data_IF_068401980202
#
_entry.id   IF_068401980202
#
_cell.length_a   1.000
_cell.length_b   1.000
_cell.length_c   1.000
_cell.angle_alpha   90.00
_cell.angle_beta   90.00
_cell.angle_gamma   90.00
#
_symmetry.space_group_name_H-M   'P 1'
#
loop_
_entity.id
_entity.type
_entity.pdbx_description
1 polymer ?
#
# COMPACT_ATOMS: atom_id res chain seq x y z
N UNK A 1 -23.95 6.79 7.51
CA UNK A 1 -22.28 6.49 7.46
C UNK A 1 -21.53 7.57 7.79
N UNK A 2 -20.67 7.31 8.32
CA UNK A 2 -19.25 8.71 8.89
C UNK A 2 -18.62 8.49 7.86
N UNK A 3 -18.30 10.09 7.15
CA UNK A 3 -17.24 9.88 6.16
C UNK A 3 -15.92 9.61 6.77
N UNK A 4 -15.16 8.71 5.72
CA UNK A 4 -14.02 8.19 6.04
C UNK A 4 -12.62 9.59 5.79
N UNK A 5 -11.70 9.64 6.77
CA UNK A 5 -11.04 10.18 6.24
C UNK A 5 -9.49 10.06 5.39
N UNK A 6 -8.81 11.07 4.87
CA UNK A 6 -7.80 11.16 4.49
C UNK A 6 -6.43 11.07 5.23
N UNK A 7 -5.45 10.06 5.53
CA UNK A 7 -4.25 10.35 6.32
C UNK A 7 -3.10 10.44 5.48
N UNK A 8 -2.34 11.65 5.55
CA UNK A 8 -0.99 11.53 4.40
C UNK A 8 0.05 11.81 5.33
N UNK A 9 0.61 10.58 5.61
CA UNK A 9 1.97 10.77 6.65
C UNK A 9 3.14 10.92 5.30
N UNK A 10 3.71 11.99 5.37
CA UNK A 10 4.97 13.03 4.65
C UNK A 10 5.39 13.04 5.63
N UNK A 11 7.41 13.60 5.13
CA UNK A 11 8.34 14.19 5.97
C UNK A 11 9.31 13.06 5.30
N UNK A 12 10.78 13.51 5.93
CA UNK A 12 12.17 12.88 5.20
C UNK A 12 12.38 12.08 6.65
N UNK A 13 11.87 12.18 7.77
CA UNK A 13 11.47 11.31 8.97
C UNK A 13 11.32 9.91 9.10
N UNK A 14 11.78 9.05 9.74
CA UNK A 14 11.27 7.69 9.76
C UNK A 14 10.15 7.27 10.48
N UNK A 15 9.29 6.46 10.09
CA UNK A 15 7.50 6.49 10.54
C UNK A 15 6.99 6.92 10.06
N UNK A 16 6.72 6.63 8.80
CA UNK A 16 5.62 7.01 8.03
C UNK A 16 4.83 5.64 7.36
N UNK A 17 5.78 4.52 7.10
CA UNK A 17 5.04 3.30 6.63
C UNK A 17 5.00 2.48 8.01
N UNK A 18 5.53 2.88 9.28
CA UNK A 18 4.80 2.01 10.53
C UNK A 18 4.06 2.62 10.72
N UNK A 19 3.61 3.97 10.80
CA UNK A 19 2.73 4.41 11.12
C UNK A 19 0.95 4.13 10.75
N UNK A 20 1.49 3.95 9.43
CA UNK A 20 0.56 3.29 8.75
C UNK A 20 0.06 2.11 8.74
N UNK A 21 1.04 1.03 9.17
CA UNK A 21 0.68 -0.10 9.39
C UNK A 21 0.56 -0.37 10.90
N UNK A 22 0.45 0.37 11.49
CA UNK A 22 0.47 -0.03 13.03
C UNK A 22 -1.50 0.83 12.87
N UNK A 23 -2.12 1.71 12.08
CA UNK A 23 -3.10 2.23 11.97
C UNK A 23 -3.41 0.65 11.45
N UNK A 24 -3.66 0.02 10.43
CA UNK A 24 -3.86 -1.38 9.57
C UNK A 24 -3.87 -2.23 10.38
N UNK A 25 -3.16 -2.56 11.53
CA UNK A 25 -3.31 -3.73 12.75
C UNK A 25 -4.38 -3.27 13.83
N UNK A 26 -4.33 -2.10 14.14
CA UNK A 26 -5.23 -1.44 15.03
C UNK A 26 -6.75 -1.80 14.27
N UNK A 27 -6.88 -1.61 13.41
CA UNK A 27 -8.11 -1.73 12.43
C UNK A 27 -8.64 -3.06 12.39
N UNK A 28 -7.40 -3.78 11.87
CA UNK A 28 -8.06 -5.42 11.66
C UNK A 28 -8.25 -6.32 13.13
N UNK A 29 -7.47 -5.85 14.48
CA UNK A 29 -7.80 -5.69 15.90
C UNK A 29 -9.06 -5.73 16.22
N UNK A 30 -9.93 -5.18 14.94
CA UNK A 30 -11.35 -4.64 15.81
C UNK A 30 -12.29 -5.04 14.84
N UNK A 31 -11.88 -6.00 14.09
CA UNK A 31 -12.57 -6.71 12.93
C UNK A 31 -12.71 -5.65 11.29
N UNK A 32 -12.19 -4.91 11.31
CA UNK A 32 -11.94 -3.67 10.24
C UNK A 32 -11.41 -4.86 8.81
N UNK A 33 -12.10 -4.53 7.90
CA UNK A 33 -11.18 -5.25 6.74
C UNK A 33 -9.94 -3.75 6.42
N UNK A 34 -8.62 -4.64 6.14
CA UNK A 34 -7.79 -3.76 5.66
C UNK A 34 -7.50 -3.99 4.64
N UNK A 35 -6.97 -3.35 2.95
CA UNK A 35 -6.45 -3.26 2.12
C UNK A 35 -4.93 -2.40 2.18
N UNK A 36 -3.70 -3.38 2.18
CA UNK A 36 -2.34 -2.71 2.10
C UNK A 36 -2.17 -3.04 0.58
N UNK A 37 -1.50 -1.81 -0.07
CA UNK A 37 -0.90 -2.06 -1.29
C UNK A 37 0.68 -1.19 -1.27
N UNK A 38 1.64 -1.69 -1.56
CA UNK A 38 2.88 -0.82 -1.34
C UNK A 38 3.48 -0.59 -2.63
N UNK A 39 3.94 0.82 -2.80
CA UNK A 39 4.35 1.19 -4.29
C UNK A 39 5.96 1.07 -4.60
N UNK A 40 6.75 1.34 -5.43
CA UNK A 40 8.36 0.93 -5.25
C UNK A 40 8.91 -0.07 -4.46
N UNK A 41 8.01 -1.25 -3.95
CA UNK A 41 8.68 -2.60 -3.36
C UNK A 41 8.80 -3.88 -4.33
N UNK A 42 10.07 -4.44 -3.38
CA UNK A 42 10.26 -5.81 -3.66
C UNK A 42 9.38 -6.89 -3.47
N UNK A 43 8.23 -6.95 -2.77
CA UNK A 43 7.41 -7.56 -2.30
C UNK A 43 8.11 -8.73 -0.93
N UNK A 44 9.02 -7.94 -0.58
CA UNK A 44 9.72 -9.09 0.94
C UNK A 44 10.58 -7.63 1.45
N UNK A 45 9.64 -8.20 2.55
CA UNK A 45 9.09 -7.37 4.36
C UNK A 45 9.12 -7.94 5.17
N UNK A 46 9.44 -7.91 6.55
CA UNK A 46 9.07 -8.22 7.81
C UNK A 46 7.83 -7.71 8.17
N UNK A 47 7.11 -6.81 7.83
CA UNK A 47 5.51 -6.32 7.49
C UNK A 47 4.52 -7.23 7.26
N UNK A 48 5.26 -7.61 5.99
CA UNK A 48 4.24 -8.51 5.22
C UNK A 48 3.96 -9.98 5.67
N UNK A 49 5.17 -10.33 6.00
CA UNK A 49 5.40 -12.06 6.78
C UNK A 49 4.82 -11.73 8.16
N UNK A 50 4.68 -10.61 8.72
CA UNK A 50 3.47 -9.99 10.05
C UNK A 50 2.23 -10.17 9.55
N UNK A 51 2.04 -9.50 8.34
CA UNK A 51 0.38 -9.34 8.12
C UNK A 51 -0.19 -10.65 7.69
N UNK A 52 0.79 -11.77 7.18
CA UNK A 52 0.14 -13.14 6.49
C UNK A 52 -0.56 -13.64 7.58
N UNK A 53 -0.03 -13.30 8.98
CA UNK A 53 -0.64 -14.14 9.99
C UNK A 53 -1.21 -13.45 10.21
N UNK A 54 -1.49 -12.30 10.57
CA UNK A 54 -3.05 -11.79 11.11
C UNK A 54 -4.75 -12.17 10.73
N UNK A 55 -4.71 -12.70 9.52
CA UNK A 55 -5.46 -13.52 8.94
C UNK A 55 -6.59 -12.43 8.07
N UNK A 56 -7.18 -13.13 7.44
CA UNK A 56 -8.47 -12.85 6.51
C UNK A 56 -8.54 -10.75 6.56
N UNK A 57 -8.65 -10.20 7.85
CA UNK A 57 -8.55 -9.10 7.66
C UNK A 57 -7.83 -7.85 7.08
N UNK A 58 -6.77 -8.67 6.75
CA UNK A 58 -5.44 -7.37 6.92
C UNK A 58 -5.16 -8.21 5.21
N UNK A 59 -5.57 -7.66 4.00
CA UNK A 59 -5.58 -8.24 2.43
C UNK A 59 -4.42 -7.33 2.52
N UNK A 60 -3.59 -7.83 1.24
CA UNK A 60 -2.25 -7.32 1.07
C UNK A 60 -2.56 -7.83 -0.94
N UNK A 61 -2.86 -6.61 -1.53
CA UNK A 61 -2.89 -6.46 -2.91
C UNK A 61 -1.19 -6.44 -3.36
N UNK A 62 -0.45 -6.90 -3.87
CA UNK A 62 0.76 -7.48 -4.44
C UNK A 62 0.31 -6.45 -5.76
N UNK A 63 1.54 -5.65 -5.93
CA UNK A 63 1.99 -5.48 -7.41
C UNK A 63 3.78 -5.96 -7.92
N UNK A 64 3.67 -5.22 -8.95
CA UNK A 64 5.07 -5.79 -9.86
C UNK A 64 5.90 -5.70 -9.03
N UNK A 65 6.77 -6.44 -8.66
CA UNK A 65 8.05 -6.39 -7.47
C UNK A 65 9.43 -5.25 -8.52
N UNK A 66 9.33 -4.33 -7.74
CA UNK A 66 10.59 -3.30 -8.09
C UNK A 66 11.74 -3.53 -6.93
N UNK A 67 13.14 -3.97 -8.26
CA UNK A 67 14.01 -4.39 -7.46
C UNK A 67 15.06 -3.33 -7.12
N UNK A 68 14.97 -2.24 -8.48
CA UNK A 68 15.71 -1.32 -8.67
C UNK A 68 15.13 -0.15 -8.14
N UNK A 69 16.21 1.06 -7.27
CA UNK A 69 15.50 2.39 -6.89
C UNK A 69 14.90 3.15 -8.10
N UNK A 70 13.72 3.83 -7.96
CA UNK A 70 13.24 4.23 -9.24
C UNK A 70 14.60 5.23 -10.18
N UNK A 71 15.23 6.30 -9.11
CA UNK A 71 16.48 6.85 -9.31
C UNK A 71 17.71 6.41 -10.58
N UNK A 72 17.52 4.84 -10.54
CA UNK A 72 18.70 4.05 -10.89
C UNK A 72 18.00 3.78 -12.46
N UNK A 73 16.82 3.58 -12.46
CA UNK A 73 16.22 3.04 -13.89
C UNK A 73 16.26 3.70 -15.27
N UNK A 74 16.13 2.98 -16.40
CA UNK A 74 16.37 3.52 -17.52
C UNK A 74 14.92 4.30 -17.93
N UNK A 75 15.07 5.52 -18.90
CA UNK A 75 13.48 6.05 -18.65
C UNK A 75 12.51 5.22 -19.67
N UNK A 76 12.62 4.00 -19.90
CA UNK A 76 11.59 2.98 -20.56
C UNK A 76 10.86 1.94 -19.05
N UNK A 77 12.46 1.50 -18.63
CA UNK A 77 11.76 0.87 -17.30
C UNK A 77 11.08 1.80 -16.53
N UNK A 78 11.32 3.54 -15.90
CA UNK A 78 10.45 4.72 -15.47
C UNK A 78 8.96 4.20 -15.97
N UNK A 79 8.87 4.13 -17.44
CA UNK A 79 7.29 4.26 -18.35
C UNK A 79 7.23 3.13 -17.60
N UNK A 80 7.31 1.74 -17.95
CA UNK A 80 6.41 0.78 -17.40
C UNK A 80 6.49 1.10 -15.99
N UNK A 81 6.88 1.22 -14.95
CA UNK A 81 6.42 1.58 -13.38
C UNK A 81 6.02 2.67 -13.38
N UNK A 82 6.35 3.38 -13.90
CA UNK A 82 4.39 4.31 -14.27
C UNK A 82 3.45 4.14 -14.16
N UNK A 83 3.36 2.90 -15.46
CA UNK A 83 2.27 2.87 -15.92
C UNK A 83 1.18 1.19 -15.09
N UNK A 84 2.44 0.21 -14.59
CA UNK A 84 1.81 -0.58 -13.57
C UNK A 84 1.23 0.24 -12.42
N UNK A 85 1.77 1.63 -11.79
CA UNK A 85 1.66 2.33 -10.99
C UNK A 85 0.41 3.02 -10.87
N UNK A 86 -0.11 3.29 -12.10
CA UNK A 86 -1.12 4.06 -12.63
C UNK A 86 -2.49 2.62 -12.03
N UNK A 87 -2.14 1.83 -13.40
CA UNK A 87 -2.89 0.85 -13.29
C UNK A 87 -3.36 -0.18 -11.74
N UNK A 88 -2.18 -0.21 -11.22
CA UNK A 88 -2.81 -0.75 -10.00
C UNK A 88 -3.15 0.74 -8.76
N UNK A 89 -2.71 1.49 -8.80
CA UNK A 89 -3.62 2.30 -7.79
C UNK A 89 -5.18 2.71 -8.32
N UNK A 90 -5.61 2.56 -9.98
CA UNK A 90 -7.16 2.17 -10.27
C UNK A 90 -7.86 0.92 -9.82
N UNK A 91 -6.77 -0.18 -9.84
CA UNK A 91 -7.18 -1.67 -9.14
C UNK A 91 -7.50 -1.41 -7.50
N UNK A 92 -6.84 -1.26 -7.08
CA UNK A 92 -6.92 -1.38 -5.58
C UNK A 92 -8.43 -0.04 -5.17
N UNK A 93 -8.28 0.96 -5.72
CA UNK A 93 -9.21 1.63 -5.05
C UNK A 93 -10.14 1.08 -5.59
N UNK A 94 -10.62 0.61 -6.97
CA UNK A 94 -11.78 0.18 -7.30
C UNK A 94 -11.96 -1.32 -6.16
N UNK A 95 -11.07 -1.94 -6.39
CA UNK A 95 -11.62 -3.49 -4.81
C UNK A 95 -11.97 -2.45 -3.65
N UNK A 96 -10.70 -1.69 -3.13
CA UNK A 96 -11.64 -1.65 -1.65
C UNK A 96 -12.92 -0.78 -1.80
N UNK A 97 -13.46 0.00 -2.61
CA UNK A 97 -14.88 -0.06 -2.98
C UNK A 97 -16.01 -1.38 -3.12
N UNK A 98 -15.48 -2.01 -3.65
CA UNK A 98 -16.44 -2.84 -4.32
C UNK A 98 -16.38 -3.85 -3.55
N UNK A 99 -15.25 -4.00 -2.25
CA UNK A 99 -15.30 -5.09 -1.28
C UNK A 99 -15.81 -4.91 -0.10
N UNK A 100 -16.19 -3.69 -0.14
CA UNK A 100 -16.14 -2.58 1.39
C UNK A 100 -15.28 -2.79 2.19
N UNK A 101 -14.39 -2.38 2.05
CA UNK A 101 -12.58 -2.28 2.64
C UNK A 101 -13.26 -0.65 4.03
N UNK A 102 -12.84 -1.23 4.95
CA UNK A 102 -12.86 -0.22 5.99
C UNK A 102 -11.63 1.28 6.13
N UNK A 103 -10.39 0.36 5.58
CA UNK A 103 -9.34 1.02 5.48
C UNK A 103 -8.36 0.92 4.18
N UNK A 104 -8.14 1.63 3.21
CA UNK A 104 -6.87 1.22 2.16
C UNK A 104 -6.00 2.05 2.98
N UNK A 105 -4.75 1.26 2.50
CA UNK A 105 -3.38 2.17 3.01
C UNK A 105 -2.12 1.95 1.44
N UNK A 106 -2.08 3.05 1.33
CA UNK A 106 -0.97 3.01 -0.01
C UNK A 106 0.06 3.49 0.30
N UNK A 107 0.97 2.49 0.66
CA UNK A 107 2.32 2.83 1.38
C UNK A 107 3.61 3.34 -0.14
N UNK A 108 3.82 4.38 0.41
CA UNK A 108 4.75 4.48 -0.80
C UNK A 108 4.17 5.45 -1.74
N UNK A 109 2.92 5.47 -2.12
CA UNK A 109 1.95 6.39 -3.42
C UNK A 109 2.87 7.82 -3.65
N UNK A 110 3.14 8.52 -3.19
CA UNK A 110 3.57 9.63 -3.36
C UNK A 110 5.04 9.86 -4.24
N UNK A 111 5.78 8.73 -3.72
CA UNK A 111 7.38 8.34 -3.86
C UNK A 111 6.98 7.85 -5.73
N UNK A 112 6.19 7.10 -6.20
CA UNK A 112 5.61 6.60 -7.68
C UNK A 112 5.10 7.45 -8.62
N UNK A 113 5.05 8.35 -8.32
CA UNK A 113 4.71 9.30 -9.69
C UNK A 113 6.17 10.14 -10.33
#
# INVERSE_FOLDING_TARGET
MELGLIHIYCGDGKGKTTAAMGLGMRAAGRDKKVLLTQFLKDNDSGELNSIEKLGDNFVVFKGDPVKKFFKFMSPEEQMVTRNEHIARFRAVTKKASDENFDLLIMDELVASI
#
